data_IF_062344564273
#
_entry.id   IF_062344564273
#
_cell.length_a   1.000
_cell.length_b   1.000
_cell.length_c   1.000
_cell.angle_alpha   90.00
_cell.angle_beta   90.00
_cell.angle_gamma   90.00
#
_symmetry.space_group_name_H-M   'P 1'
#
loop_
_entity.id
_entity.type
_entity.pdbx_description
1 polymer ?
#
# COMPACT_ATOMS: atom_id res chain seq x y z
N UNK A 1 63.71 63.45 -13.75
CA UNK A 1 63.37 62.13 -13.70
C UNK A 1 63.28 61.44 -12.31
N UNK A 2 63.56 62.70 -11.13
CA UNK A 2 62.96 61.61 -9.58
C UNK A 2 61.77 61.82 -9.32
N UNK A 3 60.82 62.31 -9.92
CA UNK A 3 59.05 62.36 -9.72
C UNK A 3 58.65 60.72 -10.26
N UNK A 4 59.21 60.16 -11.15
CA UNK A 4 58.70 58.93 -11.81
C UNK A 4 58.77 58.03 -10.68
N UNK A 5 59.95 58.05 -9.88
CA UNK A 5 59.97 56.96 -8.71
C UNK A 5 59.27 56.94 -8.01
N UNK A 6 58.65 57.74 -7.41
CA UNK A 6 58.10 58.00 -6.46
C UNK A 6 56.19 57.77 -6.60
N UNK A 7 56.52 58.29 -7.87
CA UNK A 7 54.88 57.55 -8.23
C UNK A 7 54.37 55.95 -8.86
N UNK A 8 55.74 55.14 -8.99
CA UNK A 8 56.39 53.56 -8.83
C UNK A 8 55.95 53.61 -7.64
N UNK A 9 56.77 53.93 -6.79
CA UNK A 9 57.24 53.20 -5.42
C UNK A 9 55.76 53.62 -4.49
N UNK A 10 54.55 54.44 -4.86
CA UNK A 10 53.51 54.48 -4.46
C UNK A 10 52.40 53.73 -4.82
N UNK A 11 52.26 52.94 -6.81
CA UNK A 11 51.80 52.65 -7.43
C UNK A 11 51.78 51.08 -6.55
N UNK A 12 53.75 50.40 -6.04
CA UNK A 12 53.87 48.93 -5.86
C UNK A 12 53.40 48.71 -4.35
N UNK A 13 53.31 49.76 -3.76
CA UNK A 13 52.63 49.93 -1.85
C UNK A 13 50.85 49.89 -2.08
N UNK A 14 50.63 50.50 -2.90
CA UNK A 14 48.88 50.39 -3.25
C UNK A 14 48.85 48.83 -3.51
N UNK A 15 49.02 48.11 -4.68
CA UNK A 15 49.08 47.22 -5.05
C UNK A 15 49.29 45.89 -3.92
N UNK A 16 50.36 45.81 -2.93
CA UNK A 16 50.41 45.67 -2.20
C UNK A 16 49.78 45.22 -0.76
N UNK A 17 48.74 46.60 -0.56
CA UNK A 17 47.79 46.85 0.38
C UNK A 17 46.51 45.95 -0.34
N UNK A 18 46.45 46.13 -1.36
CA UNK A 18 45.00 45.67 -2.09
C UNK A 18 45.33 44.27 -2.32
N UNK A 19 46.38 43.18 -2.58
CA UNK A 19 46.87 42.00 -3.04
C UNK A 19 46.31 41.52 -1.26
N UNK A 20 47.17 42.39 -0.18
CA UNK A 20 46.78 42.10 1.28
C UNK A 20 45.23 41.88 1.99
N UNK A 21 44.63 43.02 1.24
CA UNK A 21 43.13 42.52 1.76
C UNK A 21 42.40 41.75 0.97
N UNK A 22 42.45 41.34 -0.10
CA UNK A 22 42.09 40.51 -1.23
C UNK A 22 42.55 38.84 -0.47
N UNK A 23 43.73 38.68 0.01
CA UNK A 23 44.16 37.19 0.49
C UNK A 23 44.00 37.56 2.00
N UNK A 24 43.09 38.69 3.11
CA UNK A 24 42.72 38.15 4.25
C UNK A 24 41.05 38.26 3.94
N UNK A 25 40.40 38.89 3.01
CA UNK A 25 39.19 38.17 2.88
C UNK A 25 39.14 36.91 2.23
N UNK A 26 39.83 36.40 1.26
CA UNK A 26 39.66 34.65 1.30
C UNK A 26 39.96 34.01 1.82
N UNK A 27 41.02 34.45 3.00
CA UNK A 27 41.27 33.36 3.89
C UNK A 27 40.21 33.81 5.04
N UNK A 28 39.25 34.76 5.62
CA UNK A 28 38.42 34.95 6.34
C UNK A 28 36.93 34.10 6.02
N UNK A 29 36.67 34.40 4.34
CA UNK A 29 35.57 33.46 3.37
C UNK A 29 36.03 32.14 3.60
N UNK A 30 37.35 31.10 3.50
CA UNK A 30 37.67 29.64 3.88
C UNK A 30 37.34 29.36 5.44
N UNK A 31 37.48 29.99 6.38
CA UNK A 31 37.28 30.23 7.59
C UNK A 31 35.52 29.70 7.81
N UNK A 32 35.00 30.80 7.67
CA UNK A 32 33.66 30.72 7.37
C UNK A 32 32.95 29.17 6.90
N UNK A 33 33.65 28.96 5.38
CA UNK A 33 33.11 27.55 4.67
C UNK A 33 33.37 26.87 5.64
N UNK A 34 34.69 26.68 6.03
CA UNK A 34 35.05 25.35 7.21
C UNK A 34 34.02 25.30 7.94
N UNK A 35 33.84 26.74 8.92
CA UNK A 35 32.95 26.60 10.02
C UNK A 35 31.40 25.57 9.49
N UNK A 36 30.78 26.52 8.55
CA UNK A 36 29.52 26.34 8.39
C UNK A 36 30.06 24.51 8.06
N UNK A 37 30.99 23.87 7.25
CA UNK A 37 30.90 22.72 6.69
C UNK A 37 30.95 22.16 8.09
N UNK A 38 32.01 21.70 9.38
CA UNK A 38 32.05 21.28 10.46
C UNK A 38 30.61 21.65 11.59
N UNK A 39 30.16 22.46 11.28
CA UNK A 39 28.39 22.69 11.72
C UNK A 39 27.49 21.45 10.94
N UNK A 40 27.84 21.35 9.54
CA UNK A 40 26.84 20.34 8.71
C UNK A 40 27.74 19.29 9.18
N UNK A 41 28.44 18.68 8.94
CA UNK A 41 29.29 17.51 9.55
C UNK A 41 28.97 16.62 10.78
N UNK A 42 28.66 18.16 11.74
CA UNK A 42 28.30 17.72 13.10
C UNK A 42 26.88 17.27 13.53
N UNK A 43 25.78 18.07 12.83
CA UNK A 43 24.56 17.74 12.52
C UNK A 43 23.74 16.35 11.91
N UNK A 44 24.90 16.23 10.83
CA UNK A 44 24.49 15.09 9.93
C UNK A 44 25.23 13.79 10.93
N UNK A 45 26.17 13.86 11.92
CA UNK A 45 26.27 12.78 12.72
C UNK A 45 25.30 12.64 13.79
N UNK A 46 24.99 13.70 14.24
CA UNK A 46 23.53 13.53 15.20
C UNK A 46 22.77 12.66 14.50
N UNK A 47 22.15 13.50 12.95
CA UNK A 47 21.12 12.87 12.75
C UNK A 47 21.65 11.01 12.75
N UNK A 48 22.57 10.65 12.04
CA UNK A 48 23.26 9.05 11.83
C UNK A 48 22.81 8.54 13.35
N UNK A 49 23.17 9.20 14.37
CA UNK A 49 23.21 8.84 15.65
C UNK A 49 21.53 8.33 16.19
N UNK A 50 20.88 9.60 16.02
CA UNK A 50 19.24 9.05 15.92
C UNK A 50 18.80 7.99 15.13
N UNK A 51 19.15 8.00 14.17
CA UNK A 51 18.49 6.74 13.13
C UNK A 51 18.91 5.57 13.46
N UNK A 52 20.32 5.24 13.68
CA UNK A 52 20.92 4.01 14.70
C UNK A 52 20.48 3.41 15.85
N UNK A 53 19.89 4.70 16.40
CA UNK A 53 18.94 4.10 17.90
C UNK A 53 17.65 4.20 17.29
N UNK A 54 17.04 4.66 16.70
CA UNK A 54 15.81 3.97 16.20
C UNK A 54 15.81 2.83 15.00
N UNK A 55 16.97 2.50 14.38
CA UNK A 55 17.24 1.17 13.86
C UNK A 55 16.84 0.21 15.15
N UNK A 56 17.83 0.35 15.70
CA UNK A 56 18.21 -0.62 17.08
C UNK A 56 17.18 -0.92 17.63
N UNK A 57 15.98 0.23 17.50
CA UNK A 57 14.78 -0.23 18.70
C UNK A 57 13.67 -1.04 17.60
N UNK A 58 13.54 -0.36 16.30
CA UNK A 58 12.89 -1.39 15.91
C UNK A 58 13.26 -2.84 15.84
N UNK A 59 14.77 -2.74 15.33
CA UNK A 59 15.01 -4.25 15.69
C UNK A 59 14.79 -5.21 16.64
N UNK A 60 15.15 -4.78 17.80
CA UNK A 60 13.96 -5.12 19.14
C UNK A 60 12.32 -5.69 19.22
N UNK A 61 11.98 -4.72 18.94
CA UNK A 61 10.73 -4.54 18.47
C UNK A 61 9.85 -5.88 17.74
N UNK A 62 11.07 -5.66 16.27
CA UNK A 62 10.85 -7.10 15.46
C UNK A 62 10.97 -8.24 15.94
N UNK A 63 11.87 -8.72 16.38
CA UNK A 63 12.77 -9.57 17.72
C UNK A 63 11.88 -10.15 18.38
N UNK A 64 11.10 -9.18 19.30
CA UNK A 64 10.16 -9.61 20.28
C UNK A 64 8.24 -10.07 19.56
N UNK A 65 8.31 -9.59 18.44
CA UNK A 65 6.77 -10.11 18.00
C UNK A 65 7.12 -11.04 17.12
N UNK A 66 8.40 -11.37 16.90
CA UNK A 66 8.48 -12.76 16.27
C UNK A 66 8.94 -14.02 17.78
N UNK A 67 9.35 -13.32 18.67
CA UNK A 67 9.32 -14.62 20.00
C UNK A 67 7.93 -14.45 20.38
N UNK A 68 7.11 -13.85 20.21
CA UNK A 68 5.55 -13.65 20.80
C UNK A 68 4.42 -14.70 19.61
N UNK A 69 5.02 -14.16 18.30
CA UNK A 69 4.84 -15.15 17.28
C UNK A 69 4.68 -16.85 17.39
N UNK A 70 6.23 -16.61 17.35
CA UNK A 70 7.08 -18.30 17.89
C UNK A 70 6.14 -19.05 18.74
N UNK A 71 5.62 -18.23 20.06
CA UNK A 71 5.12 -18.72 21.15
C UNK A 71 3.58 -18.76 21.12
N UNK A 72 2.93 -17.85 20.59
CA UNK A 72 1.89 -18.61 20.15
C UNK A 72 1.28 -19.49 18.78
N UNK A 73 2.51 -19.89 18.45
CA UNK A 73 2.62 -21.06 17.30
C UNK A 73 2.82 -22.14 17.85
N UNK A 74 4.36 -22.09 19.15
CA UNK A 74 4.05 -23.07 19.98
C UNK A 74 2.98 -23.63 20.37
N UNK A 75 2.50 -22.36 21.40
CA UNK A 75 0.98 -23.21 22.52
C UNK A 75 -0.06 -23.94 21.28
N UNK A 76 0.03 -23.01 20.29
CA UNK A 76 -1.38 -23.49 19.50
C UNK A 76 -1.01 -25.07 19.15
N UNK A 77 0.86 -25.27 18.75
CA UNK A 77 1.00 -26.88 18.14
C UNK A 77 1.07 -27.83 19.54
N UNK A 78 1.24 -27.16 20.50
CA UNK A 78 0.39 -27.63 21.66
C UNK A 78 -0.52 -28.01 22.19
N UNK A 79 -1.10 -26.99 21.86
CA UNK A 79 -2.97 -27.70 21.89
C UNK A 79 -3.17 -28.38 20.84
N UNK A 80 -2.94 -28.59 19.70
CA UNK A 80 -3.26 -28.84 18.16
C UNK A 80 -2.54 -30.57 18.18
N UNK A 81 -1.12 -30.69 19.17
CA UNK A 81 -1.38 -31.89 19.57
C UNK A 81 -2.07 -32.53 20.96
N UNK A 82 -2.40 -32.08 21.54
CA UNK A 82 -3.33 -32.37 22.70
C UNK A 82 -4.77 -32.54 22.26
N UNK A 83 -5.05 -31.78 21.09
CA UNK A 83 -6.10 -32.24 20.02
C UNK A 83 -5.82 -33.20 19.35
N UNK A 84 -4.65 -33.79 18.83
CA UNK A 84 -4.64 -34.73 17.88
C UNK A 84 -4.71 -36.09 18.61
N UNK A 85 -5.91 -36.52 18.07
CA UNK A 85 -6.55 -37.48 18.02
C UNK A 85 -5.54 -39.00 17.44
N UNK A 86 -5.51 -39.51 18.76
CA UNK A 86 -5.20 -41.03 17.92
C UNK A 86 -6.03 -41.59 17.42
N UNK A 87 -5.97 -42.04 16.16
CA UNK A 87 -6.82 -42.78 15.13
C UNK A 87 -7.64 -42.19 14.67
N UNK A 88 -7.20 -41.18 13.92
CA UNK A 88 -8.16 -39.54 12.84
C UNK A 88 -9.47 -40.34 12.15
N UNK A 89 -9.43 -41.54 11.03
CA UNK A 89 -10.40 -42.01 10.57
C UNK A 89 -11.71 -42.18 11.40
N UNK A 90 -11.99 -43.05 12.33
CA UNK A 90 -13.07 -43.56 13.19
C UNK A 90 -13.92 -42.82 13.61
N UNK A 91 -13.42 -41.42 13.92
CA UNK A 91 -14.19 -40.29 14.60
C UNK A 91 -15.44 -39.21 13.92
N UNK A 92 -15.50 -39.23 13.34
CA UNK A 92 -16.61 -38.61 12.63
C UNK A 92 -17.81 -39.48 12.53
N UNK A 93 -18.44 -39.15 13.52
CA UNK A 93 -20.07 -39.54 13.49
C UNK A 93 -20.40 -38.88 12.33
N UNK A 94 -21.29 -39.70 11.56
CA UNK A 94 -22.35 -39.14 10.44
C UNK A 94 -23.09 -37.84 11.05
N UNK A 95 -22.85 -37.11 10.02
CA UNK A 95 -23.84 -35.49 10.71
C UNK A 95 -24.98 -36.02 10.81
N UNK A 96 -25.88 -35.45 12.07
CA UNK A 96 -26.80 -35.56 12.53
C UNK A 96 -27.83 -35.85 11.38
N UNK A 97 -28.91 -35.96 11.35
CA UNK A 97 -29.78 -36.26 10.13
C UNK A 97 -30.69 -35.13 9.48
N UNK A 98 -30.52 -33.96 10.36
CA UNK A 98 -31.24 -32.77 11.04
C UNK A 98 -29.93 -31.90 11.01
N UNK A 99 -29.48 -30.75 10.19
CA UNK A 99 -28.80 -29.31 10.59
C UNK A 99 -29.21 -27.90 10.28
N UNK A 100 -28.71 -27.33 10.43
CA UNK A 100 -28.28 -27.47 11.70
C UNK A 100 -28.42 -28.18 12.90
N UNK A 101 -27.70 -28.26 13.73
CA UNK A 101 -27.87 -29.06 15.22
C UNK A 101 -27.00 -28.91 16.10
N UNK A 102 -27.22 -28.73 17.70
CA UNK A 102 -26.07 -28.13 18.32
C UNK A 102 -26.38 -28.99 19.43
N UNK A 103 -25.51 -30.00 19.33
CA UNK A 103 -25.39 -30.86 20.43
C UNK A 103 -23.95 -30.28 21.87
N UNK A 104 -24.83 -30.17 22.69
CA UNK A 104 -23.68 -29.26 23.77
C UNK A 104 -22.65 -30.69 24.40
N UNK A 105 -22.71 -31.49 24.29
CA UNK A 105 -21.76 -33.14 24.38
C UNK A 105 -21.30 -33.19 23.29
N UNK A 106 -21.31 -32.73 21.93
CA UNK A 106 -20.29 -32.41 20.73
C UNK A 106 -19.49 -31.87 21.11
N UNK A 107 -17.91 -31.94 20.82
CA UNK A 107 -16.78 -31.01 20.84
C UNK A 107 -17.31 -30.34 19.03
N UNK A 108 -17.86 -30.61 18.45
CA UNK A 108 -18.02 -29.95 17.12
C UNK A 108 -19.54 -29.51 16.83
N UNK A 109 -19.95 -28.75 15.68
CA UNK A 109 -20.87 -28.20 15.35
C UNK A 109 -21.01 -28.80 14.10
N UNK A 110 -22.19 -28.90 13.28
CA UNK A 110 -22.75 -29.67 12.32
C UNK A 110 -23.30 -28.60 11.57
N UNK A 111 -22.42 -28.04 10.56
CA UNK A 111 -22.95 -26.85 10.02
C UNK A 111 -23.33 -26.96 8.40
N UNK A 112 -24.68 -26.66 7.91
CA UNK A 112 -24.61 -26.78 6.28
C UNK A 112 -23.55 -25.78 5.85
N UNK A 113 -23.26 -26.33 4.58
CA UNK A 113 -21.88 -25.43 3.87
C UNK A 113 -22.67 -24.37 3.23
N UNK A 114 -23.69 -24.17 3.20
CA UNK A 114 -24.52 -22.90 2.27
C UNK A 114 -24.33 -21.91 3.40
N UNK A 115 -24.57 -22.09 4.38
CA UNK A 115 -24.85 -21.28 5.96
C UNK A 115 -23.05 -20.47 5.82
N UNK A 116 -21.83 -21.19 5.45
CA UNK A 116 -20.53 -20.40 5.02
C UNK A 116 -21.00 -18.74 4.69
N UNK A 117 -21.34 -19.05 3.66
CA UNK A 117 -21.90 -18.01 2.57
C UNK A 117 -22.48 -16.68 3.07
N UNK A 118 -22.79 -17.04 4.57
CA UNK A 118 -24.19 -16.06 5.29
C UNK A 118 -23.12 -15.40 6.28
N UNK A 119 -21.75 -15.43 6.34
CA UNK A 119 -20.69 -14.96 7.16
C UNK A 119 -20.32 -14.18 6.65
N UNK A 120 -20.09 -12.79 7.78
CA UNK A 120 -19.54 -11.67 7.50
C UNK A 120 -17.99 -11.50 6.93
N UNK A 121 -17.22 -12.50 6.01
CA UNK A 121 -15.68 -13.08 6.36
C UNK A 121 -15.68 -12.47 5.02
N UNK A 122 -14.40 -11.70 5.16
CA UNK A 122 -13.51 -10.96 4.02
C UNK A 122 -12.51 -12.39 3.09
N UNK A 123 -13.07 -13.33 2.57
CA UNK A 123 -12.03 -14.43 2.21
C UNK A 123 -10.58 -14.28 1.91
N UNK A 124 -10.08 -12.68 1.13
CA UNK A 124 -9.02 -12.41 0.63
C UNK A 124 -8.27 -10.85 1.05
N UNK A 125 -7.32 -11.28 1.47
CA UNK A 125 -7.10 -9.57 1.86
C UNK A 125 -6.85 -8.66 0.47
N UNK A 126 -6.81 -7.77 0.63
CA UNK A 126 -6.30 -6.66 -0.51
C UNK A 126 -5.24 -7.01 -1.54
N UNK A 127 -4.08 -7.70 -0.70
CA UNK A 127 -3.10 -8.31 -2.12
C UNK A 127 -3.66 -9.38 -2.84
N UNK A 128 -4.70 -10.11 -2.38
CA UNK A 128 -5.52 -11.74 -2.99
C UNK A 128 -4.86 -12.69 -1.88
N UNK A 129 -4.40 -12.42 -1.00
CA UNK A 129 -4.14 -13.40 0.52
C UNK A 129 -5.58 -14.08 0.86
N UNK A 130 -5.16 -15.28 0.68
CA UNK A 130 -6.55 -16.46 1.33
C UNK A 130 -6.00 -15.60 3.02
N UNK A 131 -7.52 -15.49 3.58
CA UNK A 131 -7.51 -14.80 5.27
C UNK A 131 -6.74 -16.42 5.52
N UNK A 132 -5.66 -16.41 6.46
CA UNK A 132 -5.25 -17.92 7.35
C UNK A 132 -6.73 -18.39 8.03
N UNK A 133 -7.66 -17.87 8.86
CA UNK A 133 -9.26 -18.26 9.42
C UNK A 133 -10.37 -19.52 7.91
N UNK A 134 -10.36 -18.66 6.90
CA UNK A 134 -11.00 -18.93 5.79
C UNK A 134 -10.26 -20.44 5.24
N UNK A 135 -8.73 -20.35 5.43
CA UNK A 135 -7.82 -21.64 4.95
C UNK A 135 -8.31 -22.98 5.94
N UNK A 136 -8.02 -22.29 7.38
CA UNK A 136 -8.43 -23.15 8.57
C UNK A 136 -9.60 -24.10 8.64
N UNK A 137 -10.63 -23.32 7.88
CA UNK A 137 -12.11 -23.81 7.73
C UNK A 137 -12.15 -24.30 6.46
N UNK A 138 -11.77 -24.59 5.57
CA UNK A 138 -11.96 -25.24 4.77
C UNK A 138 -10.47 -26.08 4.17
N UNK A 139 -10.05 -26.29 5.56
CA UNK A 139 -8.73 -27.55 5.41
C UNK A 139 -7.84 -27.67 4.49
N UNK A 140 -7.65 -26.55 4.13
CA UNK A 140 -6.10 -26.10 3.39
C UNK A 140 -5.02 -26.62 4.49
N UNK A 141 -4.14 -27.61 3.83
CA UNK A 141 -2.85 -27.73 4.37
C UNK A 141 -1.81 -26.39 3.98
N UNK A 142 -0.92 -26.78 4.54
CA UNK A 142 0.39 -25.24 3.89
C UNK A 142 1.17 -25.08 3.20
N UNK A 143 0.71 -26.24 2.81
CA UNK A 143 1.28 -26.42 1.01
C UNK A 143 0.53 -25.52 -0.02
N UNK A 144 -1.11 -26.31 0.15
CA UNK A 144 -1.90 -25.52 -0.94
C UNK A 144 -2.42 -24.04 -0.42
N UNK A 145 -2.13 -23.81 0.52
CA UNK A 145 -2.25 -22.24 1.05
C UNK A 145 -1.31 -21.58 0.53
N UNK A 146 0.15 -21.99 0.45
CA UNK A 146 1.22 -20.90 0.20
C UNK A 146 1.19 -21.09 -1.53
N UNK A 147 0.89 -22.50 -2.34
CA UNK A 147 0.67 -22.45 -4.00
C UNK A 147 -0.44 -21.47 -4.23
N UNK A 148 -1.94 -21.92 -3.48
CA UNK A 148 -2.95 -20.35 -4.24
C UNK A 148 -2.37 -19.54 -3.53
N UNK A 149 -1.79 -18.47 -2.34
CA UNK A 149 -1.37 -17.48 -2.39
C UNK A 149 -0.64 -16.77 -3.05
N UNK A 150 0.35 -17.85 -3.36
CA UNK A 150 1.74 -17.15 -4.73
C UNK A 150 0.85 -16.69 -5.84
N UNK A 151 0.39 -17.70 -6.45
CA UNK A 151 -0.49 -17.62 -7.72
C UNK A 151 -1.95 -16.55 -7.29
N UNK A 152 -2.64 -16.60 -6.61
CA UNK A 152 -3.41 -15.65 -6.56
C UNK A 152 -3.27 -14.42 -6.30
N UNK A 153 -1.95 -14.19 -5.88
CA UNK A 153 -1.11 -12.52 -5.32
C UNK A 153 -0.73 -12.42 -6.80
N UNK A 154 0.00 -13.12 -7.55
CA UNK A 154 0.44 -12.38 -8.80
C UNK A 154 -0.61 -12.58 -9.76
N UNK A 155 -1.89 -12.98 -10.10
CA UNK A 155 -2.74 -12.69 -10.55
C UNK A 155 -3.41 -11.42 -10.34
N UNK A 156 -3.61 -10.86 -9.07
CA UNK A 156 -4.06 -9.39 -8.62
C UNK A 156 -2.89 -8.84 -9.04
N UNK A 157 -1.87 -8.63 -8.86
CA UNK A 157 -0.55 -7.87 -9.44
C UNK A 157 -0.92 -7.52 -10.94
N UNK A 158 -1.29 -8.61 -11.35
CA UNK A 158 -0.89 -8.55 -12.70
C UNK A 158 -2.30 -7.91 -13.02
N UNK A 159 -3.20 -8.12 -12.97
CA UNK A 159 -4.73 -7.41 -12.75
C UNK A 159 -4.24 -5.52 -12.68
N UNK A 160 -3.74 -5.46 -11.41
CA UNK A 160 -3.47 -4.53 -11.04
C UNK A 160 -2.48 -3.58 -11.80
N UNK A 161 -1.30 -3.84 -12.07
CA UNK A 161 -0.48 -3.53 -13.42
C UNK A 161 -0.88 -3.30 -15.14
N UNK A 162 -2.37 -4.01 -15.36
CA UNK A 162 -3.01 -3.62 -16.54
C UNK A 162 -3.84 -2.36 -16.33
N UNK A 163 -4.60 -2.37 -15.10
CA UNK A 163 -5.48 -1.62 -14.83
C UNK A 163 -5.02 0.10 -14.87
N UNK A 164 -3.37 -0.07 -14.05
CA UNK A 164 -2.75 0.82 -14.08
C UNK A 164 -2.01 1.45 -15.45
N UNK A 165 -1.88 0.56 -16.25
CA UNK A 165 -1.19 0.67 -17.27
C UNK A 165 -2.63 1.35 -18.56
N UNK A 166 -3.58 0.88 -18.33
CA UNK A 166 -4.58 1.49 -19.25
C UNK A 166 -5.74 2.75 -18.60
N UNK A 167 -5.35 2.86 -17.43
CA UNK A 167 -5.42 4.32 -16.94
C UNK A 167 -5.06 5.45 -17.66
N UNK A 168 -6.08 6.20 -18.31
CA UNK A 168 -6.24 7.88 -18.99
C UNK A 168 -6.54 8.94 -18.12
N UNK A 169 -5.99 9.99 -18.70
CA UNK A 169 -6.67 11.25 -17.95
C UNK A 169 -7.81 11.10 -18.95
N UNK A 170 -9.11 11.93 -18.31
CA UNK A 170 -10.41 12.23 -18.81
C UNK A 170 -10.44 13.70 -18.58
N UNK A 171 -10.19 14.62 -19.01
CA UNK A 171 -10.57 16.45 -18.67
C UNK A 171 -11.82 16.81 -19.03
N UNK A 172 -12.78 15.87 -19.32
CA UNK A 172 -14.23 15.77 -19.43
C UNK A 172 -15.18 16.10 -18.10
N UNK A 173 -15.97 17.18 -17.91
CA UNK A 173 -16.55 16.84 -16.80
C UNK A 173 -17.47 15.43 -16.70
N UNK A 174 -17.52 15.16 -15.39
CA UNK A 174 -18.32 14.02 -15.00
C UNK A 174 -19.90 14.37 -14.73
N UNK A 175 -20.81 13.75 -15.32
CA UNK A 175 -22.44 14.13 -15.00
C UNK A 175 -22.78 13.41 -13.91
N UNK A 176 -23.20 14.98 -13.05
CA UNK A 176 -23.70 14.47 -11.49
C UNK A 176 -22.42 15.09 -10.68
N UNK A 177 -21.54 15.76 -11.33
CA UNK A 177 -20.32 16.30 -10.32
C UNK A 177 -20.82 17.76 -10.76
N UNK A 178 -20.92 18.63 -9.60
CA UNK A 178 -20.97 20.39 -9.69
C UNK A 178 -19.54 20.52 -10.13
N UNK A 179 -19.89 21.41 -10.96
CA UNK A 179 -18.31 22.06 -11.85
C UNK A 179 -18.14 22.75 -10.17
N UNK A 180 -17.01 22.40 -9.68
CA UNK A 180 -16.14 23.26 -8.20
C UNK A 180 -15.23 23.86 -8.75
N UNK A 181 -14.72 24.50 -8.32
CA UNK A 181 -13.75 25.54 -7.73
C UNK A 181 -11.94 24.45 -7.78
N UNK A 182 -11.17 24.41 -7.89
CA UNK A 182 -9.92 23.72 -7.51
C UNK A 182 -9.15 23.16 -8.82
N UNK A 183 -7.89 22.56 -8.17
CA UNK A 183 -7.60 21.70 -9.17
C UNK A 183 -7.59 20.42 -9.32
N UNK A 184 -8.53 20.06 -10.68
CA UNK A 184 -8.93 18.81 -10.50
C UNK A 184 -7.99 17.89 -11.65
N UNK A 185 -7.75 16.29 -10.79
CA UNK A 185 -7.34 15.87 -12.01
C UNK A 185 -8.01 14.07 -11.82
N UNK A 186 -8.71 13.86 -13.19
CA UNK A 186 -9.58 12.87 -13.38
C UNK A 186 -8.91 11.82 -14.10
N UNK A 187 -9.00 10.88 -13.44
CA UNK A 187 -8.74 9.13 -14.08
C UNK A 187 -9.92 8.53 -14.98
N UNK A 188 -10.21 7.99 -15.58
CA UNK A 188 -10.59 6.55 -16.15
C UNK A 188 -10.00 5.85 -16.89
N UNK A 189 -10.47 4.48 -16.08
CA UNK A 189 -9.89 3.09 -16.68
C UNK A 189 -10.84 2.81 -17.14
N UNK A 190 -10.79 2.54 -18.52
CA UNK A 190 -11.99 1.96 -19.57
C UNK A 190 -11.97 0.33 -18.90
N UNK A 191 -13.27 -0.35 -19.57
CA UNK A 191 -13.16 -1.78 -19.55
C UNK A 191 -12.33 -2.85 -20.44
N UNK A 192 -12.14 -3.42 -19.35
CA UNK A 192 -11.01 -4.71 -20.01
C UNK A 192 -11.80 -6.13 -20.18
N UNK A 193 -12.86 -6.19 -20.78
CA UNK A 193 -13.45 -7.37 -20.91
C UNK A 193 -12.84 -8.91 -21.20
N UNK A 194 -12.12 -8.98 -22.02
CA UNK A 194 -11.00 -10.05 -22.67
C UNK A 194 -9.74 -10.27 -21.54
N UNK A 195 -8.97 -9.40 -21.69
CA UNK A 195 -7.79 -9.69 -20.27
C UNK A 195 -8.63 -9.86 -19.23
N UNK A 196 -10.28 -9.63 -18.49
CA UNK A 196 -10.63 -9.85 -17.72
C UNK A 196 -10.92 -11.13 -17.25
N UNK A 197 -11.99 -11.70 -17.98
CA UNK A 197 -12.15 -12.78 -18.38
C UNK A 197 -11.00 -13.78 -18.61
N UNK A 198 -9.96 -13.16 -19.02
CA UNK A 198 -8.94 -14.69 -18.96
C UNK A 198 -8.55 -14.72 -16.92
N UNK A 199 -8.71 -13.36 -16.78
CA UNK A 199 -7.72 -13.46 -15.01
C UNK A 199 -8.53 -14.06 -14.44
N UNK A 200 -10.26 -13.94 -14.62
CA UNK A 200 -10.97 -14.55 -14.32
C UNK A 200 -11.34 -16.06 -14.01
N UNK A 201 -11.13 -16.57 -15.62
CA UNK A 201 -10.67 -17.82 -15.68
C UNK A 201 -9.43 -18.67 -14.63
N UNK A 202 -8.42 -17.47 -14.93
CA UNK A 202 -7.31 -18.21 -14.38
C UNK A 202 -7.37 -18.34 -12.67
N UNK A 203 -7.98 -17.11 -12.18
CA UNK A 203 -8.52 -16.87 -10.68
C UNK A 203 -9.13 -18.50 -10.12
N UNK A 204 -10.55 -18.45 -11.04
CA UNK A 204 -11.50 -19.73 -10.99
C UNK A 204 -10.68 -20.95 -11.00
N UNK A 205 -10.18 -21.37 -12.28
CA UNK A 205 -8.96 -22.27 -12.28
C UNK A 205 -8.34 -22.67 -11.32
N UNK A 206 -7.10 -21.76 -10.80
CA UNK A 206 -6.48 -21.63 -10.11
C UNK A 206 -7.14 -22.41 -8.20
N UNK A 207 -8.50 -21.93 -7.77
CA UNK A 207 -9.35 -22.28 -6.68
C UNK A 207 -9.32 -23.61 -7.06
N UNK A 208 -10.33 -24.07 -7.89
CA UNK A 208 -10.42 -25.34 -8.23
C UNK A 208 -9.72 -26.36 -8.11
N UNK A 209 -8.16 -26.44 -8.71
CA UNK A 209 -6.95 -26.87 -8.50
C UNK A 209 -6.69 -26.94 -7.23
N UNK A 210 -6.51 -25.98 -6.47
CA UNK A 210 -6.36 -26.15 -5.17
C UNK A 210 -6.68 -26.47 -4.02
N UNK A 211 -8.02 -26.52 -3.90
CA UNK A 211 -9.10 -27.04 -3.52
C UNK A 211 -10.28 -27.82 -3.72
N UNK A 212 -10.55 -27.95 -5.21
CA UNK A 212 -11.47 -28.94 -5.88
C UNK A 212 -12.80 -27.77 -5.97
N UNK A 213 -13.12 -28.22 -6.56
CA UNK A 213 -14.73 -27.76 -6.80
C UNK A 213 -15.63 -27.27 -6.23
N UNK A 214 -16.29 -27.65 -5.11
CA UNK A 214 -17.16 -27.18 -3.61
C UNK A 214 -16.26 -26.26 -3.16
N UNK A 215 -15.38 -26.46 -2.93
CA UNK A 215 -14.38 -25.41 -1.79
C UNK A 215 -14.62 -24.08 -2.69
N UNK A 216 -14.12 -23.86 -4.34
CA UNK A 216 -13.51 -23.25 -4.96
C UNK A 216 -14.97 -22.10 -4.95
N UNK A 217 -16.38 -23.20 -5.28
CA UNK A 217 -17.40 -22.53 -5.44
C UNK A 217 -17.92 -21.39 -3.96
N UNK A 218 -17.87 -22.14 -2.97
CA UNK A 218 -17.71 -21.44 -1.38
C UNK A 218 -17.08 -20.13 -1.71
N UNK A 219 -15.97 -20.46 -2.09
CA UNK A 219 -15.09 -19.30 -2.18
C UNK A 219 -15.48 -18.01 -2.61
N UNK A 220 -15.62 -18.38 -4.31
CA UNK A 220 -16.26 -17.45 -5.12
C UNK A 220 -17.31 -16.56 -4.87
N UNK A 221 -18.59 -17.37 -4.41
CA UNK A 221 -19.24 -16.89 -3.98
C UNK A 221 -19.65 -16.02 -2.47
N UNK A 222 -18.97 -16.74 -1.86
CA UNK A 222 -18.20 -15.42 -0.77
C UNK A 222 -17.51 -14.22 -1.30
N UNK A 223 -16.77 -14.30 -2.19
CA UNK A 223 -15.62 -13.36 -2.60
C UNK A 223 -16.16 -11.83 -3.89
N UNK A 224 -17.46 -12.23 -4.33
CA UNK A 224 -17.88 -11.94 -4.74
C UNK A 224 -17.90 -10.38 -4.67
N UNK A 225 -18.42 -9.83 -3.30
CA UNK A 225 -18.15 -8.47 -3.03
C UNK A 225 -16.69 -7.50 -2.95
N UNK A 226 -15.78 -8.84 -2.52
CA UNK A 226 -14.41 -8.33 -2.78
C UNK A 226 -14.16 -8.02 -3.92
N UNK A 227 -14.05 -9.17 -5.44
CA UNK A 227 -14.14 -9.27 -6.34
C UNK A 227 -14.37 -8.09 -6.84
N UNK A 228 -15.51 -8.08 -7.06
CA UNK A 228 -16.34 -6.46 -7.05
C UNK A 228 -15.65 -5.03 -6.99
N UNK A 229 -15.37 -4.69 -5.86
CA UNK A 229 -14.53 -3.52 -4.73
C UNK A 229 -13.11 -3.84 -5.69
N UNK A 230 -12.56 -4.70 -5.14
CA UNK A 230 -10.85 -4.94 -5.55
C UNK A 230 -10.39 -4.97 -6.78
N UNK A 231 -11.17 -6.01 -7.78
CA UNK A 231 -10.97 -6.23 -9.21
C UNK A 231 -12.15 -5.69 -10.40
N UNK A 232 -12.69 -4.60 -9.58
CA UNK A 232 -13.69 -4.12 -10.51
C UNK A 232 -14.41 -5.26 -11.40
N UNK A 233 -14.69 -6.20 -10.81
CA UNK A 233 -15.43 -7.36 -11.50
C UNK A 233 -13.79 -7.67 -12.68
N UNK A 234 -13.13 -7.98 -12.60
CA UNK A 234 -11.86 -8.15 -13.14
C UNK A 234 -11.89 -7.25 -14.40
N UNK A 235 -12.14 -6.01 -14.13
CA UNK A 235 -12.59 -4.64 -15.38
C UNK A 235 -13.14 -5.01 -16.37
N UNK A 236 -14.20 -6.39 -15.84
CA UNK A 236 -15.65 -5.86 -16.89
C UNK A 236 -16.09 -4.50 -16.84
N UNK A 237 -15.88 -2.98 -16.24
CA UNK A 237 -17.14 -2.06 -16.37
C UNK A 237 -15.45 -0.98 -16.44
N UNK A 238 -16.14 0.04 -16.32
CA UNK A 238 -15.47 1.42 -16.60
C UNK A 238 -15.49 1.84 -15.47
N UNK A 239 -14.25 2.10 -14.25
CA UNK A 239 -14.33 2.83 -13.75
C UNK A 239 -13.50 4.36 -13.58
N UNK A 240 -14.45 5.57 -12.94
CA UNK A 240 -13.78 6.79 -12.93
C UNK A 240 -12.96 7.13 -11.27
N UNK A 241 -11.63 7.49 -11.28
CA UNK A 241 -11.57 8.30 -9.95
C UNK A 241 -11.25 9.65 -10.86
N UNK A 242 -11.73 10.77 -9.75
CA UNK A 242 -11.44 12.04 -9.81
C UNK A 242 -11.11 12.42 -8.61
N UNK A 243 -10.14 13.41 -8.35
CA UNK A 243 -9.58 14.26 -7.11
C UNK A 243 -9.97 15.61 -7.23
N UNK A 244 -10.06 16.07 -6.62
CA UNK A 244 -9.93 17.82 -6.47
C UNK A 244 -9.42 18.67 -5.25
N UNK A 245 -7.89 19.25 -5.87
CA UNK A 245 -8.24 19.91 -4.70
C UNK A 245 -8.81 21.10 -4.57
N UNK A 246 -9.46 21.50 -3.28
CA UNK A 246 -10.22 23.05 -3.03
C UNK A 246 -8.98 23.91 -2.84
N UNK A 247 -9.39 24.84 -2.66
CA UNK A 247 -8.58 26.24 -2.40
C UNK A 247 -8.23 26.42 -1.07
N UNK A 248 -8.84 26.15 0.12
CA UNK A 248 -8.86 25.48 1.30
C UNK A 248 -7.65 24.38 1.80
N UNK A 249 -7.21 24.14 0.56
CA UNK A 249 -6.44 22.98 0.62
C UNK A 249 -7.14 21.35 0.99
N UNK A 250 -8.36 21.42 1.00
CA UNK A 250 -8.74 20.24 1.44
C UNK A 250 -8.97 18.98 0.40
N UNK A 251 -9.24 18.22 0.28
CA UNK A 251 -9.39 17.24 -0.87
C UNK A 251 -11.02 16.66 -1.07
N UNK A 252 -11.60 16.67 -1.91
CA UNK A 252 -12.91 16.33 -2.49
C UNK A 252 -12.81 15.11 -3.58
N UNK A 253 -13.00 13.58 -3.27
CA UNK A 253 -12.84 12.26 -3.95
C UNK A 253 -13.85 11.91 -4.34
N UNK A 254 -13.76 11.46 -5.82
CA UNK A 254 -15.36 11.15 -6.03
C UNK A 254 -14.68 9.74 -6.96
N UNK A 255 -15.37 8.81 -6.83
CA UNK A 255 -14.95 7.36 -7.48
C UNK A 255 -16.55 6.66 -7.94
N UNK A 256 -16.41 6.66 -9.52
CA UNK A 256 -17.61 5.56 -9.85
C UNK A 256 -17.26 4.62 -10.14
N UNK A 257 -17.82 3.47 -9.78
CA UNK A 257 -17.84 1.81 -10.64
C UNK A 257 -19.33 2.01 -11.49
N UNK A 258 -19.43 0.93 -12.09
CA UNK A 258 -20.91 0.50 -12.69
C UNK A 258 -21.83 0.33 -11.42
N UNK A 259 -21.34 -0.13 -10.39
CA UNK A 259 -22.09 -0.30 -9.16
C UNK A 259 -21.78 0.41 -7.66
N UNK A 260 -20.97 1.21 -7.66
CA UNK A 260 -20.92 1.78 -6.98
C UNK A 260 -20.92 3.69 -7.22
N UNK A 261 -21.01 4.68 -6.53
CA UNK A 261 -20.53 5.74 -6.99
C UNK A 261 -20.17 6.75 -4.92
N UNK A 262 -18.86 6.97 -4.71
CA UNK A 262 -18.68 7.23 -3.47
C UNK A 262 -18.25 8.80 -3.87
N UNK A 263 -18.75 9.95 -3.07
CA UNK A 263 -18.39 10.98 -2.51
C UNK A 263 -17.78 11.50 -1.48
N UNK A 264 -16.69 12.14 -1.35
CA UNK A 264 -16.17 12.35 0.25
C UNK A 264 -15.02 13.95 0.12
N UNK A 265 -15.87 14.74 0.69
CA UNK A 265 -14.89 16.11 0.88
C UNK A 265 -14.75 16.45 2.28
N UNK A 266 -13.12 17.31 2.11
CA UNK A 266 -12.87 17.84 3.23
C UNK A 266 -12.03 17.15 4.12
N UNK A 267 -11.30 16.53 3.24
CA UNK A 267 -10.28 15.73 4.10
C UNK A 267 -8.94 15.86 3.91
N UNK A 268 -8.12 16.00 4.12
CA UNK A 268 -6.36 16.49 4.23
C UNK A 268 -6.04 15.79 3.74
N UNK A 269 -5.89 14.57 3.09
CA UNK A 269 -5.59 13.55 1.86
C UNK A 269 -6.67 12.91 1.50
N UNK A 270 -6.56 12.30 0.28
CA UNK A 270 -7.44 11.72 -0.47
C UNK A 270 -6.76 10.00 -0.89
N UNK A 271 -5.63 9.37 -0.20
CA UNK A 271 -4.85 8.51 -0.61
C UNK A 271 -5.54 7.18 -0.22
N UNK A 272 -6.51 7.52 1.24
CA UNK A 272 -7.09 6.52 2.30
C UNK A 272 -8.20 5.96 1.41
N UNK A 273 -9.02 6.94 0.50
CA UNK A 273 -10.03 6.43 -0.21
C UNK A 273 -9.77 5.75 -2.11
N UNK A 274 -8.54 6.40 -2.04
CA UNK A 274 -8.00 5.59 -3.65
C UNK A 274 -7.43 4.32 -3.52
N UNK A 275 -7.54 3.57 -4.31
CA UNK A 275 -6.79 2.10 -4.78
C UNK A 275 -5.43 2.33 -4.57
N UNK A 276 -4.93 1.61 -3.68
CA UNK A 276 -3.10 2.13 -3.53
C UNK A 276 -2.36 2.01 -5.03
N UNK A 277 -2.36 0.69 -6.26
CA UNK A 277 -1.78 0.79 -6.72
C UNK A 277 -2.04 1.89 -7.81
N UNK A 278 -2.94 3.09 -8.00
CA UNK A 278 -3.43 3.64 -8.46
C UNK A 278 -3.35 5.43 -8.28
N UNK A 279 -2.54 5.24 -6.41
CA UNK A 279 -2.40 6.51 -6.26
C UNK A 279 -1.76 7.47 -7.07
N UNK A 280 -0.31 6.69 -7.51
CA UNK A 280 1.02 7.45 -7.93
C UNK A 280 0.26 8.26 -9.28
N UNK A 281 -0.58 7.69 -10.12
CA UNK A 281 -1.50 8.63 -10.68
C UNK A 281 -1.91 10.24 -10.48
N UNK A 282 -1.83 10.03 -9.22
CA UNK A 282 -2.05 11.17 -8.65
C UNK A 282 -1.15 12.25 -8.10
N UNK A 283 -0.09 11.89 -8.30
CA UNK A 283 0.69 12.71 -7.44
C UNK A 283 0.98 13.78 -8.06
N UNK A 284 0.43 14.76 -9.58
CA UNK A 284 0.40 15.80 -9.06
C UNK A 284 0.01 16.91 -8.42
N UNK A 285 -1.34 16.42 -7.87
CA UNK A 285 -2.15 16.93 -6.35
C UNK A 285 -1.41 16.90 -5.21
N UNK A 286 -0.52 16.39 -5.38
CA UNK A 286 0.53 16.08 -4.18
C UNK A 286 1.28 17.15 -3.60
N UNK A 287 1.82 18.01 -4.78
CA UNK A 287 2.81 19.44 -4.90
C UNK A 287 1.94 20.40 -4.70
N UNK A 288 2.50 20.92 -3.33
CA UNK A 288 2.13 22.69 -2.92
C UNK A 288 3.21 22.77 -3.81
N UNK A 289 2.68 24.39 -4.45
CA UNK A 289 3.34 25.56 -5.09
C UNK A 289 3.86 26.23 -3.48
N UNK A 290 5.10 25.69 -3.39
CA UNK A 290 5.92 26.71 -2.47
C UNK A 290 5.57 27.95 -3.16
N UNK A 291 4.83 28.59 -1.68
CA UNK A 291 4.90 30.13 -2.45
C UNK A 291 6.29 30.92 -3.01
N UNK A 292 6.68 31.02 -4.50
CA UNK A 292 7.86 31.83 -4.24
C UNK A 292 7.05 33.25 -4.05
N UNK A 293 7.79 33.03 -2.58
CA UNK A 293 8.26 34.38 -2.46
C UNK A 293 8.85 35.22 -3.96
N UNK A 294 8.12 36.11 -4.70
CA UNK A 294 8.44 37.52 -5.26
C UNK A 294 9.61 38.04 -4.66
N UNK A 295 10.16 38.91 -5.57
CA UNK A 295 11.32 39.60 -5.18
C UNK A 295 11.30 41.05 -4.07
#
# INVERSE_FOLDING_TARGET
>A
MRSNRLAIILWIIVAAVIFGMLRHQSLRNLRRTNAALAEQVARAQTQVSELRIGLETAQRELAEERARRDEIAANTATLAHELAPGNTEARWSAPPVRLPDWDPESPYVWLDKGLLTRFPVQPFSPAGILNPAVGSVLTLNPEQTRQLNDSLSRLVAEYRAQEAAHAQRFDTDIPGMQPRQGERLTIEIPPLPELGASLRDQFERTLVEQMGQSRADLILKTAEGWIREQLNDFGANSRILSVTRQPDNTYQVFIKTEFSQMSTAGGNSFEEYLPTHLRHLFAPLNHSPISETKP
#
